data_IF_280497904662
#
_entry.id   IF_280497904662
#
_cell.length_a   1.000
_cell.length_b   1.000
_cell.length_c   1.000
_cell.angle_alpha   90.00
_cell.angle_beta   90.00
_cell.angle_gamma   90.00
#
_symmetry.space_group_name_H-M   'P 1'
#
loop_
_entity.id
_entity.type
_entity.pdbx_description
1 polymer ?
#
# COMPACT_ATOMS: atom_id res chain seq x y z
N UNK A 1 -28.57 19.36 -3.38
CA UNK A 1 -27.52 18.38 -3.93
C UNK A 1 -27.43 16.99 -3.15
N UNK A 2 -27.60 16.42 -4.18
CA UNK A 2 -27.73 14.50 -4.21
C UNK A 2 -26.73 14.22 -3.35
N UNK A 3 -27.79 13.41 -2.52
CA UNK A 3 -27.46 12.04 -1.37
C UNK A 3 -25.91 11.39 -1.89
N UNK A 4 -26.28 11.11 -3.65
CA UNK A 4 -24.66 10.15 -3.83
C UNK A 4 -23.82 10.84 -3.80
N UNK A 5 -23.53 12.22 -4.18
CA UNK A 5 -22.08 13.04 -3.76
C UNK A 5 -22.00 13.16 -2.40
N UNK A 6 -22.80 12.98 -1.73
CA UNK A 6 -22.28 12.81 -0.25
C UNK A 6 -21.46 11.52 0.47
N UNK A 7 -22.43 10.72 -0.33
CA UNK A 7 -21.63 9.36 -0.34
C UNK A 7 -20.15 8.91 -0.75
N UNK A 8 -20.38 9.44 -2.30
CA UNK A 8 -18.91 9.06 -2.95
C UNK A 8 -17.60 10.16 -2.46
N UNK A 9 -18.02 11.39 -1.69
CA UNK A 9 -16.97 11.94 -0.58
C UNK A 9 -16.80 11.17 0.40
N UNK A 10 -17.37 10.75 1.09
CA UNK A 10 -17.17 9.89 2.66
C UNK A 10 -16.47 8.88 2.07
N UNK A 11 -17.37 7.77 1.19
CA UNK A 11 -16.49 7.01 0.51
C UNK A 11 -14.63 7.07 0.46
N UNK A 12 -14.13 8.41 0.21
CA UNK A 12 -12.83 8.60 -0.52
C UNK A 12 -12.15 9.42 0.26
N UNK A 13 -12.97 9.65 1.38
CA UNK A 13 -12.21 10.00 2.60
C UNK A 13 -11.96 8.94 3.48
N UNK A 14 -13.06 8.28 3.50
CA UNK A 14 -12.70 6.96 4.34
C UNK A 14 -11.71 5.73 4.01
N UNK A 15 -11.16 6.07 2.41
CA UNK A 15 -9.99 5.50 1.45
C UNK A 15 -9.04 6.18 1.62
N UNK A 16 -8.98 7.73 1.95
CA UNK A 16 -7.83 8.18 1.77
C UNK A 16 -7.08 7.76 3.35
N UNK A 17 -7.91 8.02 4.14
CA UNK A 17 -7.29 7.56 5.89
C UNK A 17 -7.25 6.18 5.59
N UNK A 18 -7.68 5.11 4.97
CA UNK A 18 -7.04 3.60 5.20
C UNK A 18 -5.85 3.78 4.52
N UNK A 19 -5.70 4.77 3.32
CA UNK A 19 -4.58 4.36 2.39
C UNK A 19 -3.08 5.08 3.44
N UNK A 20 -3.33 5.86 4.35
CA UNK A 20 -2.33 6.80 4.75
C UNK A 20 -1.96 5.72 6.36
N UNK A 21 -2.59 4.99 7.12
CA UNK A 21 -2.84 4.19 8.01
C UNK A 21 -2.10 2.64 7.34
N UNK A 22 -2.48 2.37 6.06
CA UNK A 22 -1.25 1.23 5.38
C UNK A 22 -0.24 1.47 5.68
N UNK A 23 0.08 2.80 4.43
CA UNK A 23 1.45 3.35 4.16
C UNK A 23 2.21 3.40 6.07
N UNK A 24 1.47 3.85 6.72
CA UNK A 24 2.17 4.25 8.46
C UNK A 24 2.90 2.78 8.74
N UNK A 25 1.96 1.62 8.60
CA UNK A 25 2.18 0.20 8.88
C UNK A 25 3.71 -0.63 8.12
N UNK A 26 3.61 0.15 6.85
CA UNK A 26 4.60 -0.38 6.03
C UNK A 26 5.80 0.16 6.34
N UNK A 27 5.74 1.51 6.43
CA UNK A 27 7.11 2.67 7.29
C UNK A 27 7.35 1.71 8.77
N UNK A 28 6.64 1.79 9.86
CA UNK A 28 6.87 1.18 10.50
C UNK A 28 7.64 -0.06 10.69
N UNK A 29 7.03 -1.14 9.66
CA UNK A 29 7.98 -2.63 9.17
C UNK A 29 9.37 -1.66 8.80
N UNK A 30 9.53 -0.62 8.06
CA UNK A 30 11.07 -0.25 7.46
C UNK A 30 11.53 0.14 8.89
N UNK A 31 11.22 0.80 9.66
CA UNK A 31 12.12 1.55 10.90
C UNK A 31 12.61 0.42 11.70
N UNK A 32 11.45 -0.79 12.47
CA UNK A 32 11.83 -1.88 13.12
C UNK A 32 13.15 -2.49 12.49
N UNK A 33 13.10 -2.76 10.74
CA UNK A 33 13.80 -3.92 10.12
C UNK A 33 15.31 -2.45 10.43
N UNK A 34 15.57 -0.88 10.12
CA UNK A 34 16.40 -0.26 10.27
C UNK A 34 17.01 -0.55 11.91
N UNK A 35 16.01 -0.19 12.59
CA UNK A 35 17.11 -0.58 14.11
C UNK A 35 17.29 -1.69 14.21
N UNK A 36 16.68 -2.96 13.46
CA UNK A 36 17.14 -4.52 14.02
C UNK A 36 19.07 -4.45 13.03
N UNK A 37 18.90 -3.74 12.07
CA UNK A 37 20.11 -3.54 11.03
C UNK A 37 20.98 -2.86 11.70
N UNK A 38 21.00 -1.34 12.86
CA UNK A 38 21.88 -0.91 13.58
C UNK A 38 22.21 -1.26 14.68
N UNK A 39 21.43 -2.41 15.14
CA UNK A 39 21.83 -3.09 16.34
C UNK A 39 22.87 -4.60 16.16
N UNK A 40 22.62 -4.69 15.14
CA UNK A 40 23.59 -5.66 14.60
C UNK A 40 24.72 -5.26 14.19
N UNK A 41 25.16 -4.42 14.16
CA UNK A 41 26.32 -3.00 13.81
C UNK A 41 27.07 -3.20 15.25
N UNK A 42 26.42 -3.59 16.36
CA UNK A 42 27.10 -3.24 18.11
C UNK A 42 27.74 -5.06 18.82
N UNK A 43 26.93 -6.03 18.50
CA UNK A 43 26.96 -7.07 18.32
C UNK A 43 27.14 -8.64 17.60
N UNK A 44 28.38 -9.03 17.75
CA UNK A 44 28.41 -9.51 16.38
C UNK A 44 28.36 -11.35 17.17
N UNK A 45 27.68 -11.72 18.10
CA UNK A 45 26.93 -12.99 18.34
C UNK A 45 26.39 -13.93 17.77
N UNK A 46 26.89 -15.26 17.67
CA UNK A 46 26.01 -16.89 17.12
C UNK A 46 24.21 -16.17 17.50
N UNK A 47 23.98 -16.01 18.77
CA UNK A 47 22.67 -16.00 19.50
C UNK A 47 21.89 -14.71 18.75
N UNK A 48 22.89 -13.61 18.22
CA UNK A 48 22.09 -12.66 17.48
C UNK A 48 21.56 -12.91 16.24
N UNK A 49 22.25 -13.94 15.36
CA UNK A 49 22.12 -13.85 14.04
C UNK A 49 20.59 -15.27 13.78
N UNK A 50 20.57 -15.69 14.76
CA UNK A 50 18.87 -16.72 15.14
C UNK A 50 18.17 -15.69 15.42
N UNK A 51 18.24 -14.69 16.25
CA UNK A 51 17.18 -13.58 16.61
C UNK A 51 17.07 -12.76 15.33
N UNK A 52 18.10 -12.52 15.05
CA UNK A 52 17.69 -11.47 13.70
C UNK A 52 16.97 -12.04 12.21
N UNK A 53 17.26 -13.67 12.30
CA UNK A 53 16.54 -14.40 11.39
C UNK A 53 14.88 -14.35 11.71
N UNK A 54 14.84 -14.82 12.78
CA UNK A 54 13.31 -14.94 13.53
C UNK A 54 12.91 -13.69 13.29
N UNK A 55 13.37 -12.35 13.83
CA UNK A 55 13.16 -11.21 12.99
C UNK A 55 12.64 -10.69 11.96
N UNK A 56 13.38 -10.84 11.11
CA UNK A 56 13.14 -10.87 9.47
C UNK A 56 12.02 -11.86 9.09
N UNK A 57 11.81 -12.82 9.36
CA UNK A 57 10.59 -13.85 8.80
C UNK A 57 9.47 -13.21 9.69
N UNK A 58 9.36 -12.66 10.97
CA UNK A 58 7.87 -12.12 11.49
C UNK A 58 7.78 -10.51 10.57
N UNK A 59 9.29 -9.87 10.36
CA UNK A 59 8.25 -8.57 8.77
C UNK A 59 8.47 -9.32 8.10
N UNK A 60 8.77 -10.47 7.31
CA UNK A 60 8.17 -10.93 5.82
C UNK A 60 6.65 -11.49 6.09
N UNK A 61 6.33 -12.22 7.12
CA UNK A 61 4.80 -12.28 7.26
C UNK A 61 4.03 -11.40 7.93
N UNK A 62 4.19 -10.52 8.04
CA UNK A 62 3.88 -9.06 8.85
C UNK A 62 3.52 -8.20 7.18
N UNK A 63 4.30 -8.01 6.64
CA UNK A 63 4.26 -7.70 4.86
C UNK A 63 3.70 -8.21 4.09
N UNK A 64 3.41 -9.36 4.30
CA UNK A 64 2.31 -10.53 3.16
C UNK A 64 1.18 -10.80 3.74
N UNK A 65 0.85 -10.56 5.33
CA UNK A 65 -0.49 -10.10 5.28
C UNK A 65 -1.07 -8.93 4.82
N UNK A 66 -0.57 -7.63 5.23
CA UNK A 66 -0.66 -6.52 4.53
C UNK A 66 -0.61 -6.41 3.00
N UNK A 67 0.03 -7.49 2.06
CA UNK A 67 -0.15 -7.34 0.86
C UNK A 67 -1.50 -8.39 0.88
N UNK A 68 -1.73 -9.13 1.55
CA UNK A 68 -3.17 -10.00 1.07
C UNK A 68 -4.66 -8.74 1.38
N UNK A 69 -4.83 -7.98 2.40
CA UNK A 69 -5.50 -6.87 3.01
C UNK A 69 -5.85 -6.13 1.70
N UNK A 70 -4.92 -5.64 0.87
CA UNK A 70 -4.32 -4.39 -0.05
C UNK A 70 -5.21 -5.95 -1.20
N UNK A 71 -5.06 -6.91 -1.71
CA UNK A 71 -5.74 -7.43 -2.61
C UNK A 71 -6.99 -7.83 -2.34
N UNK A 72 -7.48 -7.92 -1.49
CA UNK A 72 -8.43 -8.51 -0.89
C UNK A 72 -9.74 -7.02 -0.96
N UNK A 73 -9.23 -6.05 -0.35
CA UNK A 73 -9.78 -4.38 -0.68
C UNK A 73 -9.72 -3.75 -2.26
N UNK A 74 -9.06 -4.51 -3.04
CA UNK A 74 -8.81 -3.66 -4.22
C UNK A 74 -9.99 -3.92 -4.92
N UNK A 75 -10.92 -4.98 -4.97
CA UNK A 75 -12.05 -4.55 -5.64
C UNK A 75 -13.12 -3.26 -4.90
N UNK A 76 -13.13 -3.14 -4.17
CA UNK A 76 -13.73 -2.19 -3.13
C UNK A 76 -12.99 -0.41 -3.52
N UNK A 77 -11.81 -0.52 -3.56
CA UNK A 77 -10.94 0.26 -4.26
C UNK A 77 -11.40 0.86 -5.73
N UNK A 78 -11.24 0.22 -6.77
CA UNK A 78 -11.86 0.41 -7.88
C UNK A 78 -13.14 0.43 -7.71
N UNK A 79 -14.15 0.06 -6.97
CA UNK A 79 -16.02 0.31 -6.98
C UNK A 79 -15.49 1.88 -7.07
N UNK A 80 -14.98 2.66 -5.46
CA UNK A 80 -14.87 3.57 -5.82
C UNK A 80 -14.27 4.52 -6.77
N UNK A 81 -13.58 3.94 -7.66
CA UNK A 81 -13.16 4.89 -8.62
C UNK A 81 -13.99 4.68 -9.58
N UNK A 82 -14.49 3.55 -10.09
CA UNK A 82 -15.81 3.49 -11.01
C UNK A 82 -17.37 4.23 -10.92
N UNK A 83 -17.28 3.99 -9.60
CA UNK A 83 -18.59 4.72 -9.23
C UNK A 83 -18.66 6.91 -9.52
N UNK A 84 -17.17 7.03 -9.33
CA UNK A 84 -16.56 8.10 -9.04
C UNK A 84 -16.55 8.82 -10.73
N UNK A 85 -15.77 7.62 -11.77
CA UNK A 85 -15.99 7.96 -13.20
C UNK A 85 -17.42 8.01 -13.69
N UNK A 86 -18.25 6.85 -13.58
CA UNK A 86 -19.61 7.05 -13.91
C UNK A 86 -20.44 8.19 -13.64
N UNK A 87 -20.41 8.65 -12.65
CA UNK A 87 -21.33 9.49 -11.47
C UNK A 87 -22.04 10.88 -12.24
N UNK A 88 -20.42 11.62 -12.82
CA UNK A 88 -20.15 12.55 -13.67
C UNK A 88 -21.00 12.26 -15.17
N UNK A 89 -20.56 11.03 -15.58
CA UNK A 89 -21.08 10.60 -17.15
C UNK A 89 -22.50 10.53 -17.30
N UNK A 90 -22.90 9.93 -15.83
CA UNK A 90 -24.40 9.54 -16.03
C UNK A 90 -25.15 11.37 -15.65
N UNK A 91 -24.74 12.03 -14.81
CA UNK A 91 -25.41 13.03 -14.25
C UNK A 91 -25.01 14.24 -15.89
N UNK A 92 -23.90 14.35 -16.75
CA UNK A 92 -23.64 14.67 -18.17
C UNK A 92 -25.19 13.98 -19.48
N UNK A 93 -24.88 12.91 -19.22
CA UNK A 93 -26.01 12.00 -20.01
C UNK A 93 -27.55 12.33 -19.90
N UNK A 94 -27.98 12.26 -18.34
CA UNK A 94 -29.19 12.76 -18.08
C UNK A 94 -29.68 14.93 -18.44
N UNK A 95 -28.72 15.12 -18.26
CA UNK A 95 -28.90 16.56 -18.34
C UNK A 95 -28.09 17.06 -19.71
N UNK A 96 -28.27 16.66 -20.68
CA UNK A 96 -27.40 16.62 -22.29
C UNK A 96 -28.31 18.16 -22.92
N UNK A 97 -29.32 18.29 -22.68
CA UNK A 97 -30.04 19.61 -23.20
C UNK A 97 -29.71 21.11 -22.34
N UNK A 98 -29.23 20.90 -20.86
CA UNK A 98 -28.93 21.99 -20.35
C UNK A 98 -27.84 22.08 -19.11
N UNK A 99 -27.32 21.67 -19.00
CA UNK A 99 -26.36 21.55 -17.66
C UNK A 99 -24.93 21.55 -18.01
N UNK A 100 -24.24 21.06 -19.43
CA UNK A 100 -22.96 21.47 -19.77
C UNK A 100 -22.44 22.84 -19.32
N UNK A 101 -23.47 23.67 -19.38
CA UNK A 101 -23.40 24.94 -19.35
C UNK A 101 -23.78 25.51 -17.35
N UNK A 102 -24.20 24.78 -16.58
CA UNK A 102 -25.09 25.25 -15.44
C UNK A 102 -23.59 24.58 -14.24
N UNK A 103 -22.51 23.23 -14.35
CA UNK A 103 -21.78 22.55 -13.60
C UNK A 103 -20.64 22.38 -13.77
N UNK A 104 -20.33 22.81 -14.52
CA UNK A 104 -18.71 22.53 -14.75
C UNK A 104 -17.79 22.29 -13.39
N UNK A 105 -17.86 23.19 -12.42
CA UNK A 105 -17.26 23.50 -11.31
C UNK A 105 -17.10 22.33 -10.20
N UNK A 106 -18.30 21.04 -10.93
CA UNK A 106 -18.51 19.80 -9.64
C UNK A 106 -17.51 18.56 -10.49
N UNK A 107 -17.28 18.73 -11.75
CA UNK A 107 -16.74 17.67 -12.12
C UNK A 107 -15.84 17.77 -11.76
N UNK A 108 -14.82 18.57 -12.03
CA UNK A 108 -13.05 18.85 -12.35
C UNK A 108 -12.96 18.50 -11.04
N UNK A 109 -13.06 19.06 -9.56
CA UNK A 109 -13.10 18.92 -8.51
C UNK A 109 -12.78 17.34 -7.70
N UNK A 110 -14.03 16.83 -8.19
CA UNK A 110 -14.22 15.27 -7.64
C UNK A 110 -13.01 14.44 -8.84
N UNK A 111 -13.05 15.17 -10.27
CA UNK A 111 -12.05 13.85 -11.16
C UNK A 111 -10.08 14.33 -10.34
N UNK A 112 -10.06 15.13 -10.10
CA UNK A 112 -8.52 15.66 -9.59
C UNK A 112 -8.62 14.82 -7.92
N UNK A 113 -9.79 14.90 -7.10
CA UNK A 113 -9.44 14.07 -6.14
C UNK A 113 -9.62 12.78 -6.02
N UNK A 114 -9.72 12.22 -7.35
CA UNK A 114 -10.35 10.89 -7.71
C UNK A 114 -8.89 10.10 -8.43
N UNK A 115 -8.11 11.06 -8.81
CA UNK A 115 -6.69 10.85 -9.46
C UNK A 115 -5.46 11.08 -8.85
N UNK A 116 -6.23 12.24 -7.43
CA UNK A 116 -5.05 11.84 -6.58
C UNK A 116 -5.32 10.55 -5.62
N UNK A 117 -6.31 10.07 -5.36
CA UNK A 117 -6.53 8.88 -4.90
C UNK A 117 -6.01 7.63 -5.92
N UNK A 118 -6.16 7.73 -6.78
CA UNK A 118 -5.60 6.42 -7.65
C UNK A 118 -4.45 6.59 -7.87
N UNK A 119 -3.16 7.57 -7.84
CA UNK A 119 -2.15 8.02 -7.74
C UNK A 119 -1.69 7.37 -6.67
N UNK A 120 -2.00 7.57 -4.98
CA UNK A 120 -2.05 7.57 -3.97
C UNK A 120 -2.00 5.65 -3.66
N UNK A 121 -2.93 4.78 -4.61
CA UNK A 121 -3.26 3.87 -4.51
C UNK A 121 -2.37 3.29 -5.50
N UNK A 122 -1.69 3.23 -6.45
CA UNK A 122 -0.72 2.88 -6.92
C UNK A 122 0.60 3.24 -6.17
N UNK A 123 0.94 4.50 -5.81
CA UNK A 123 1.99 4.23 -4.86
C UNK A 123 2.03 3.30 -3.87
N UNK A 124 1.00 3.34 -2.94
CA UNK A 124 1.17 1.94 -1.89
C UNK A 124 1.12 0.57 -2.23
N UNK A 125 0.80 0.60 -3.63
CA UNK A 125 1.19 -0.92 -4.01
C UNK A 125 2.59 -1.43 -4.45
N UNK A 126 3.02 0.02 -5.48
CA UNK A 126 4.41 -0.05 -5.98
C UNK A 126 5.29 -0.16 -4.37
N UNK A 127 5.36 0.53 -3.46
CA UNK A 127 5.91 0.57 -2.03
C UNK A 127 6.15 -0.66 -1.54
N UNK A 128 4.72 -1.24 -1.44
CA UNK A 128 4.37 -2.93 -0.78
C UNK A 128 5.31 -3.83 -1.67
N UNK A 129 5.28 -3.63 -2.70
CA UNK A 129 5.89 -4.81 -3.49
C UNK A 129 7.46 -4.41 -3.48
N UNK A 130 7.95 -3.07 -3.66
CA UNK A 130 9.66 -2.76 -3.59
C UNK A 130 9.64 -3.56 -1.92
N UNK A 131 9.15 -3.50 -0.86
CA UNK A 131 9.48 -3.93 0.68
C UNK A 131 9.59 -5.44 0.66
N UNK A 132 8.12 -5.95 -0.25
CA UNK A 132 8.00 -7.40 -0.07
C UNK A 132 9.06 -7.80 -1.10
N UNK A 133 9.96 -7.07 -2.15
CA UNK A 133 11.54 -7.66 -2.59
C UNK A 133 12.55 -7.92 -2.02
N UNK A 134 12.65 -6.51 -0.99
CA UNK A 134 13.72 -6.08 -0.63
C UNK A 134 13.52 -7.18 0.61
N UNK A 135 12.70 -7.47 1.78
CA UNK A 135 12.43 -8.11 2.85
C UNK A 135 12.57 -9.38 2.25
N UNK A 136 12.05 -10.44 1.05
CA UNK A 136 12.77 -11.97 0.22
C UNK A 136 14.44 -11.83 0.41
N UNK A 137 14.89 -11.13 -0.48
CA UNK A 137 16.34 -10.83 -0.95
C UNK A 137 17.00 -11.00 0.69
N UNK A 138 16.62 -10.14 1.94
CA UNK A 138 17.07 -10.48 3.19
C UNK A 138 16.96 -11.67 3.73
N UNK A 139 15.66 -12.17 3.17
CA UNK A 139 14.87 -13.87 3.95
C UNK A 139 16.06 -14.59 2.83
N UNK A 140 16.49 -14.28 1.92
CA UNK A 140 16.68 -15.62 1.09
C UNK A 140 18.39 -15.40 0.84
N UNK A 141 19.28 -14.16 0.81
CA UNK A 141 20.18 -14.25 0.83
C UNK A 141 21.06 -14.89 1.60
N UNK A 142 20.66 -15.08 3.42
CA UNK A 142 20.83 -15.36 4.16
C UNK A 142 20.99 -16.64 4.66
N UNK A 143 20.06 -17.42 3.21
CA UNK A 143 20.12 -18.84 3.14
C UNK A 143 21.98 -19.34 2.34
N UNK A 144 22.45 -18.51 1.49
CA UNK A 144 23.09 -18.99 0.65
C UNK A 144 24.61 -18.79 1.55
N UNK A 145 24.48 -18.29 2.36
CA UNK A 145 25.73 -18.53 3.59
C UNK A 145 25.99 -19.31 4.32
N UNK A 146 24.85 -20.02 4.34
CA UNK A 146 24.74 -21.56 5.24
C UNK A 146 25.27 -22.55 4.28
N UNK A 147 25.04 -22.67 3.28
CA UNK A 147 25.48 -23.67 2.23
C UNK A 147 27.03 -23.43 2.17
N UNK A 148 27.52 -22.26 1.98
CA UNK A 148 28.70 -22.07 1.89
C UNK A 148 29.79 -22.47 2.77
N UNK A 149 29.75 -22.18 4.16
CA UNK A 149 30.04 -22.52 5.46
C UNK A 149 29.97 -23.88 5.62
N UNK A 150 29.42 -24.85 5.17
CA UNK A 150 29.13 -26.23 5.12
C UNK A 150 30.22 -27.25 3.98
N UNK A 151 30.24 -26.40 3.09
CA UNK A 151 31.47 -27.03 2.15
C UNK A 151 32.78 -26.73 2.02
N UNK A 152 32.82 -26.12 3.28
CA UNK A 152 34.38 -25.54 3.66
C UNK A 152 34.99 -26.45 4.93
N UNK A 153 33.77 -27.15 5.17
CA UNK A 153 34.03 -27.82 6.77
C UNK A 153 34.17 -29.88 6.37
N UNK A 154 34.50 -29.88 5.27
CA UNK A 154 34.54 -31.38 4.52
C UNK A 154 35.89 -31.30 4.09
#
# INVERSE_FOLDING_TARGET
MSSAVQLLRLRAVQLEEWFIEKAELIEEVDRQQADSDRFKSVVDSADWKDAHRVHVAKQYAQLRMLQSELKANHARVEAVFQVGILFPLFLVSQNAHNTVEQHPQLADPLQVRLDELSSRWNGLQSLMQTRLEKMMKLHRGKKFVYCISFVHLV
#
